data_IF_199842812290
#
_entry.id   IF_199842812290
#
_cell.length_a   1.000
_cell.length_b   1.000
_cell.length_c   1.000
_cell.angle_alpha   90.00
_cell.angle_beta   90.00
_cell.angle_gamma   90.00
#
_symmetry.space_group_name_H-M   'P 1'
#
loop_
_entity.id
_entity.type
_entity.pdbx_description
1 polymer ?
#
# COMPACT_ATOMS: atom_id res chain seq x y z
N UNK A 1 6.94 48.56 -21.53
CA UNK A 1 5.61 47.60 -20.66
C UNK A 1 6.34 46.30 -20.34
N UNK A 2 6.88 45.56 -21.41
CA UNK A 2 7.98 44.20 -21.26
C UNK A 2 8.98 44.28 -20.34
N UNK A 3 9.75 45.80 -20.34
CA UNK A 3 10.85 46.01 -19.85
C UNK A 3 10.48 46.60 -17.99
N UNK A 4 8.72 47.46 -17.79
CA UNK A 4 8.61 47.79 -16.81
C UNK A 4 8.56 46.57 -15.66
N UNK A 5 7.90 45.28 -16.34
CA UNK A 5 7.68 44.02 -15.35
C UNK A 5 8.88 43.56 -15.00
N UNK A 6 10.08 43.42 -16.14
CA UNK A 6 11.37 42.73 -15.95
C UNK A 6 11.83 43.93 -14.73
N UNK A 7 11.38 44.90 -14.78
CA UNK A 7 11.85 45.76 -13.95
C UNK A 7 11.58 45.76 -12.50
N UNK A 8 10.03 45.24 -12.76
CA UNK A 8 9.78 45.04 -11.33
C UNK A 8 9.60 44.00 -11.01
N UNK A 9 10.48 42.81 -11.48
CA UNK A 9 10.24 41.69 -10.81
C UNK A 9 11.87 41.31 -10.26
N UNK A 10 12.92 42.44 -10.69
CA UNK A 10 14.00 42.77 -10.02
C UNK A 10 14.24 43.55 -8.59
N UNK A 11 13.17 44.49 -8.54
CA UNK A 11 12.58 45.52 -7.53
C UNK A 11 11.89 44.22 -6.48
N UNK A 12 11.34 43.27 -6.56
CA UNK A 12 10.49 42.53 -6.06
C UNK A 12 9.51 43.01 -6.12
N UNK A 13 9.02 43.78 -6.40
CA UNK A 13 7.46 44.56 -6.76
C UNK A 13 6.47 43.82 -7.42
N UNK A 14 5.93 42.85 -6.98
CA UNK A 14 5.41 41.69 -7.68
C UNK A 14 3.41 42.30 -7.79
N UNK A 15 3.17 43.32 -6.93
CA UNK A 15 1.86 44.30 -7.04
C UNK A 15 2.04 44.90 -8.08
N UNK A 16 2.65 45.32 -8.60
CA UNK A 16 3.09 46.67 -9.84
C UNK A 16 3.45 45.25 -11.28
N UNK A 17 3.91 43.96 -10.93
CA UNK A 17 4.14 43.47 -11.94
C UNK A 17 2.93 42.28 -12.21
N UNK A 18 2.07 42.20 -11.90
CA UNK A 18 1.03 41.69 -11.46
C UNK A 18 -0.08 42.61 -12.26
N UNK A 19 -0.24 43.63 -11.82
CA UNK A 19 -1.31 45.03 -12.76
C UNK A 19 -0.57 45.06 -14.03
N UNK A 20 0.29 45.34 -14.46
CA UNK A 20 1.33 45.61 -15.61
C UNK A 20 0.83 43.99 -16.39
N UNK A 21 1.12 42.78 -15.87
CA UNK A 21 0.76 41.12 -16.52
C UNK A 21 -0.69 41.69 -16.68
N UNK A 22 -1.55 41.95 -16.34
CA UNK A 22 -2.66 41.43 -16.08
C UNK A 22 -3.50 42.90 -17.74
N UNK A 23 -3.01 43.77 -17.95
CA UNK A 23 -3.28 44.89 -18.83
C UNK A 23 -3.18 44.02 -20.23
N UNK A 24 -1.43 43.38 -20.34
CA UNK A 24 -0.75 42.61 -21.15
C UNK A 24 -1.20 41.43 -21.50
N UNK A 25 -2.38 40.87 -21.06
CA UNK A 25 -2.52 39.60 -20.61
C UNK A 25 -3.98 39.61 -21.82
N UNK A 26 -4.47 40.60 -21.29
CA UNK A 26 -5.78 41.36 -21.68
C UNK A 26 -5.52 42.07 -23.87
N UNK A 27 -4.62 42.57 -23.87
CA UNK A 27 -4.27 43.28 -25.08
C UNK A 27 -3.42 41.48 -25.78
N UNK A 28 -2.58 41.11 -25.12
CA UNK A 28 -1.84 39.99 -25.94
C UNK A 28 -1.59 38.69 -25.26
N UNK A 29 -2.50 38.03 -25.78
CA UNK A 29 -2.71 36.56 -24.63
C UNK A 29 -1.90 35.48 -25.22
N UNK A 30 -1.40 35.49 -26.33
CA UNK A 30 -1.15 34.26 -27.06
C UNK A 30 0.86 35.01 -27.29
N UNK A 31 1.41 35.97 -26.63
CA UNK A 31 2.68 36.72 -26.21
C UNK A 31 3.46 35.70 -25.10
N UNK A 32 4.54 34.55 -25.81
CA UNK A 32 5.14 33.92 -25.23
C UNK A 32 5.75 34.37 -24.18
N UNK A 33 6.39 35.49 -23.88
CA UNK A 33 7.00 36.54 -22.83
C UNK A 33 5.92 37.05 -21.52
N UNK A 34 4.50 37.13 -22.24
CA UNK A 34 3.49 37.82 -21.83
C UNK A 34 3.37 36.55 -20.17
N UNK A 35 3.64 34.94 -21.20
CA UNK A 35 3.43 33.75 -20.44
C UNK A 35 4.49 33.55 -19.62
N UNK A 36 5.40 34.04 -19.81
CA UNK A 36 6.56 33.64 -19.27
C UNK A 36 6.36 34.22 -17.69
N UNK A 37 6.10 35.62 -17.97
CA UNK A 37 5.76 36.30 -16.83
C UNK A 37 4.67 36.02 -15.68
N UNK A 38 3.61 35.66 -16.60
CA UNK A 38 2.76 34.98 -15.85
C UNK A 38 3.02 33.69 -14.86
N UNK A 39 4.05 32.97 -15.74
CA UNK A 39 4.71 31.99 -14.91
C UNK A 39 5.44 32.29 -13.72
N UNK A 40 6.40 32.88 -13.82
CA UNK A 40 7.40 33.75 -12.42
C UNK A 40 6.57 34.44 -11.74
N UNK A 41 5.28 35.14 -12.05
CA UNK A 41 4.50 35.70 -10.63
C UNK A 41 3.58 34.32 -10.17
N UNK A 42 3.30 33.27 -10.52
CA UNK A 42 2.53 32.11 -9.70
C UNK A 42 3.97 31.85 -9.16
N UNK A 43 5.28 31.20 -9.25
CA UNK A 43 6.42 31.08 -8.99
C UNK A 43 6.41 31.27 -7.25
N UNK A 44 6.53 33.14 -7.66
CA UNK A 44 6.77 33.57 -6.23
C UNK A 44 5.15 33.90 -5.83
N UNK A 45 3.84 33.76 -5.60
CA UNK A 45 2.52 33.52 -5.41
C UNK A 45 2.90 31.99 -4.55
N UNK A 46 3.65 31.16 -5.17
CA UNK A 46 3.55 30.08 -4.25
C UNK A 46 2.71 28.94 -5.18
N UNK A 47 1.80 29.26 -5.93
CA UNK A 47 0.95 28.60 -7.14
C UNK A 47 2.58 27.66 -8.12
N UNK A 48 3.11 26.46 -7.20
CA UNK A 48 4.42 26.08 -7.77
C UNK A 48 3.65 24.90 -9.13
N UNK A 49 2.33 24.42 -8.97
CA UNK A 49 2.15 23.39 -10.11
C UNK A 49 1.62 24.29 -11.29
N UNK A 50 0.56 25.49 -10.71
CA UNK A 50 0.37 26.24 -12.19
C UNK A 50 1.55 27.34 -13.03
N UNK A 51 2.53 27.66 -11.92
CA UNK A 51 4.20 27.86 -12.63
C UNK A 51 4.67 26.61 -13.49
N UNK A 52 4.56 25.93 -12.96
CA UNK A 52 4.97 24.86 -13.94
C UNK A 52 4.13 24.23 -15.29
N UNK A 53 2.83 24.11 -15.24
CA UNK A 53 2.34 24.09 -16.26
C UNK A 53 2.91 24.64 -17.43
N UNK A 54 2.83 26.20 -17.09
CA UNK A 54 3.22 27.65 -17.60
C UNK A 54 4.30 27.29 -18.23
N UNK A 55 5.79 27.15 -17.27
CA UNK A 55 6.91 26.98 -18.22
C UNK A 55 6.92 25.52 -19.50
N UNK A 56 6.16 24.40 -18.95
CA UNK A 56 6.23 23.14 -19.58
C UNK A 56 5.48 23.60 -21.13
N UNK A 57 4.45 24.61 -21.32
CA UNK A 57 3.94 25.18 -22.33
C UNK A 57 4.86 26.12 -23.23
N UNK A 58 5.75 26.44 -22.46
CA UNK A 58 6.38 27.21 -23.25
C UNK A 58 7.54 26.58 -23.69
N UNK A 59 7.82 25.24 -22.84
CA UNK A 59 8.66 24.49 -23.80
C UNK A 59 8.47 24.11 -24.90
N UNK A 60 7.53 23.96 -25.42
CA UNK A 60 6.80 23.37 -26.12
C UNK A 60 6.21 24.08 -27.75
N UNK A 61 5.58 25.45 -26.87
CA UNK A 61 5.36 26.63 -28.10
C UNK A 61 6.34 27.73 -28.31
N UNK A 62 7.82 27.80 -27.39
CA UNK A 62 8.30 28.49 -28.03
C UNK A 62 9.73 27.88 -29.03
N UNK A 63 10.05 28.59 -29.95
CA UNK A 63 11.55 28.42 -30.58
C UNK A 63 12.34 29.44 -30.31
N UNK A 64 12.02 30.22 -29.08
CA UNK A 64 13.33 31.68 -28.87
C UNK A 64 14.18 30.92 -27.49
N UNK A 65 15.12 30.83 -28.04
CA UNK A 65 16.64 30.14 -27.15
C UNK A 65 16.91 30.30 -25.74
N UNK A 66 16.61 31.92 -25.85
CA UNK A 66 16.54 32.79 -24.48
C UNK A 66 15.42 31.93 -23.94
N UNK A 67 14.43 32.29 -24.37
CA UNK A 67 13.18 31.85 -23.20
C UNK A 67 13.21 30.75 -22.56
N UNK A 68 12.98 29.46 -23.47
CA UNK A 68 13.51 28.38 -23.46
C UNK A 68 14.93 27.98 -22.55
N UNK A 69 15.77 28.30 -22.50
CA UNK A 69 16.94 28.71 -21.45
C UNK A 69 16.01 29.46 -19.88
N UNK A 70 15.39 30.20 -19.64
CA UNK A 70 14.55 30.88 -18.96
C UNK A 70 13.45 30.24 -18.54
N UNK A 71 13.00 29.08 -18.91
CA UNK A 71 11.88 28.71 -19.35
C UNK A 71 12.34 26.94 -17.95
N UNK A 72 13.58 26.76 -18.74
CA UNK A 72 14.00 25.30 -18.17
C UNK A 72 14.54 25.61 -16.51
N UNK A 73 15.13 26.86 -16.34
CA UNK A 73 15.66 27.83 -14.82
C UNK A 73 14.82 27.84 -14.12
N UNK A 74 13.47 27.99 -14.43
CA UNK A 74 12.04 28.37 -13.80
C UNK A 74 11.84 26.93 -13.25
N UNK A 75 11.79 25.90 -14.22
CA UNK A 75 11.55 24.93 -13.58
C UNK A 75 12.57 24.11 -12.61
N UNK A 76 13.96 24.41 -12.69
CA UNK A 76 14.53 24.00 -11.92
C UNK A 76 14.62 24.55 -11.16
N UNK A 77 14.50 25.55 -10.55
CA UNK A 77 14.11 26.00 -9.21
C UNK A 77 12.77 25.80 -8.72
N UNK A 78 11.92 25.56 -9.18
CA UNK A 78 10.62 25.06 -8.75
C UNK A 78 10.79 23.75 -8.04
N UNK A 79 11.75 22.77 -8.61
CA UNK A 79 12.33 21.25 -8.39
C UNK A 79 12.94 21.27 -7.03
N UNK A 80 14.30 23.01 -6.88
CA UNK A 80 14.74 23.00 -5.50
C UNK A 80 13.70 23.57 -4.61
N UNK A 81 12.73 24.40 -4.61
CA UNK A 81 11.73 24.52 -3.85
C UNK A 81 10.97 23.59 -3.51
N UNK A 82 10.52 22.78 -4.09
CA UNK A 82 9.96 21.75 -3.74
C UNK A 82 10.81 20.69 -2.72
N UNK A 83 11.52 20.69 -3.30
CA UNK A 83 12.94 19.52 -2.70
C UNK A 83 13.27 20.20 -0.92
N UNK A 84 13.23 21.58 -1.13
CA UNK A 84 13.71 22.02 0.40
C UNK A 84 12.35 22.04 1.21
N UNK A 85 11.20 22.10 0.74
CA UNK A 85 9.48 22.01 1.09
C UNK A 85 9.93 21.11 1.70
N UNK A 86 9.86 19.57 1.07
CA UNK A 86 9.94 18.16 1.50
C UNK A 86 10.69 18.31 2.88
N UNK A 87 11.70 18.68 2.67
CA UNK A 87 12.92 18.35 3.20
C UNK A 87 12.98 18.68 4.69
N UNK A 88 12.63 20.31 5.00
CA UNK A 88 11.42 20.93 5.99
C UNK A 88 10.65 19.75 6.83
N UNK A 89 9.41 19.76 5.64
CA UNK A 89 8.42 19.00 5.91
C UNK A 89 8.77 17.13 7.11
N UNK A 90 9.89 16.56 6.05
CA UNK A 90 9.98 15.43 6.61
C UNK A 90 10.85 16.15 8.76
N UNK A 91 11.87 16.91 8.06
CA UNK A 91 12.70 17.22 9.38
C UNK A 91 11.77 17.44 11.04
N UNK A 92 10.51 18.24 10.86
CA UNK A 92 9.77 18.45 11.31
C UNK A 92 8.76 17.21 11.61
N UNK A 93 8.43 16.55 10.67
CA UNK A 93 7.39 15.17 11.17
C UNK A 93 9.05 14.36 11.71
N UNK A 94 9.88 14.17 11.55
CA UNK A 94 10.71 13.24 12.28
C UNK A 94 11.07 14.13 14.23
N UNK A 95 10.74 15.30 13.99
CA UNK A 95 10.67 16.05 15.74
C UNK A 95 9.82 15.13 16.60
N UNK A 96 8.80 14.67 15.60
CA UNK A 96 7.73 14.07 16.51
C UNK A 96 7.89 12.59 17.60
N UNK A 97 8.04 12.49 18.29
CA UNK A 97 8.44 10.97 18.80
C UNK A 97 7.75 10.05 18.07
N UNK A 98 6.06 10.31 18.18
CA UNK A 98 5.19 9.14 17.63
C UNK A 98 5.40 8.76 16.18
N UNK A 99 6.05 9.48 15.46
CA UNK A 99 6.44 8.74 13.88
C UNK A 99 8.00 8.70 13.30
N UNK A 100 8.75 7.72 14.93
CA UNK A 100 10.06 7.29 15.39
C UNK A 100 9.63 6.04 14.54
N UNK A 101 10.36 5.26 13.43
CA UNK A 101 10.79 3.70 12.98
C UNK A 101 10.27 3.26 12.00
N UNK A 102 10.12 2.19 11.95
CA UNK A 102 9.26 1.57 10.73
C UNK A 102 8.28 2.34 9.87
N UNK A 103 7.91 2.26 8.72
CA UNK A 103 6.45 2.13 8.26
C UNK A 103 6.56 1.82 7.19
N UNK A 104 5.11 0.99 6.72
CA UNK A 104 5.24 0.90 5.34
C UNK A 104 4.15 1.70 4.12
N UNK A 105 4.44 1.98 3.02
CA UNK A 105 3.60 2.79 2.20
C UNK A 105 2.89 1.74 1.42
N UNK A 106 1.68 1.72 0.96
CA UNK A 106 0.72 0.79 -0.06
C UNK A 106 -0.05 1.42 -0.88
N UNK A 107 0.00 1.66 -1.86
CA UNK A 107 -0.88 2.30 -3.03
C UNK A 107 -1.94 1.29 -3.23
N UNK A 108 -2.99 2.17 -3.34
CA UNK A 108 -4.52 0.97 -3.96
C UNK A 108 -4.75 1.37 -5.01
N UNK A 109 -5.40 0.46 -5.39
CA UNK A 109 -6.27 0.30 -6.87
C UNK A 109 -6.73 1.49 -7.60
N UNK A 110 -6.71 1.54 -8.85
CA UNK A 110 -7.20 2.54 -9.38
C UNK A 110 -7.82 2.12 -10.65
N UNK A 111 -9.33 2.64 -10.62
CA UNK A 111 -10.24 2.17 -12.11
C UNK A 111 -9.37 3.14 -13.32
N UNK A 112 -9.75 3.00 -14.25
CA UNK A 112 -9.03 3.31 -15.42
C UNK A 112 -8.79 4.86 -15.66
N UNK A 113 -10.47 5.23 -15.20
CA UNK A 113 -10.16 6.79 -15.85
C UNK A 113 -9.72 7.39 -14.90
N UNK A 114 -9.13 7.84 -13.75
CA UNK A 114 -8.64 8.47 -13.22
C UNK A 114 -7.02 7.90 -13.18
N UNK A 115 -6.65 6.96 -13.94
CA UNK A 115 -5.51 6.15 -13.35
C UNK A 115 -4.63 7.60 -14.26
N UNK A 116 -4.66 7.65 -15.20
CA UNK A 116 -3.51 8.59 -16.11
C UNK A 116 -3.10 9.83 -15.26
N UNK A 117 -3.73 10.43 -14.65
CA UNK A 117 -3.66 11.87 -13.61
C UNK A 117 -3.01 11.34 -12.33
N UNK A 118 -3.39 10.00 -11.49
CA UNK A 118 -2.64 9.48 -10.56
C UNK A 118 -1.25 9.27 -10.56
N UNK A 119 -0.83 8.66 -12.14
CA UNK A 119 0.19 8.29 -12.80
C UNK A 119 1.25 9.28 -12.56
N UNK A 120 0.50 11.09 -13.71
CA UNK A 120 1.29 11.80 -13.58
C UNK A 120 1.66 13.03 -12.60
N UNK A 121 0.94 12.44 -10.92
CA UNK A 121 0.75 12.94 -9.77
C UNK A 121 1.83 12.20 -9.47
N UNK A 122 1.89 10.64 -9.10
CA UNK A 122 3.05 9.63 -8.78
C UNK A 122 4.41 9.77 -8.97
N UNK A 123 4.52 9.94 -10.42
CA UNK A 123 5.63 10.15 -11.58
C UNK A 123 6.32 11.83 -11.05
N UNK A 124 5.33 12.79 -10.66
CA UNK A 124 5.91 13.96 -10.19
C UNK A 124 7.01 13.70 -9.17
N UNK A 125 5.75 13.00 -8.02
CA UNK A 125 6.31 13.11 -6.38
C UNK A 125 7.58 12.62 -6.09
N UNK A 126 7.43 11.67 -6.81
CA UNK A 126 9.03 10.54 -6.74
C UNK A 126 9.88 10.96 -7.86
N UNK A 127 9.54 11.63 -8.85
CA UNK A 127 10.72 11.82 -9.87
C UNK A 127 10.99 10.69 -10.65
N UNK A 128 10.21 10.06 -11.30
CA UNK A 128 10.17 9.29 -12.32
C UNK A 128 9.10 9.77 -13.47
N UNK A 129 9.80 8.76 -14.98
CA UNK A 129 8.34 9.11 -15.71
C UNK A 129 7.30 8.84 -15.32
N UNK A 130 5.73 9.38 -16.75
CA UNK A 130 4.85 8.60 -16.40
C UNK A 130 4.43 7.57 -16.67
N UNK A 131 5.20 6.45 -17.62
CA UNK A 131 4.93 5.11 -17.70
C UNK A 131 5.57 4.37 -16.58
N UNK A 132 6.45 4.88 -16.43
CA UNK A 132 7.36 3.80 -14.73
C UNK A 132 5.93 3.74 -13.87
N UNK A 133 5.57 5.20 -13.70
CA UNK A 133 4.88 5.38 -12.36
C UNK A 133 3.36 4.68 -12.80
N UNK A 134 3.11 4.69 -14.27
CA UNK A 134 1.64 4.21 -14.47
C UNK A 134 1.71 2.93 -14.17
N UNK A 135 2.96 1.62 -14.37
CA UNK A 135 3.23 0.26 -14.20
C UNK A 135 3.21 0.13 -12.16
N UNK A 136 3.37 1.25 -11.95
CA UNK A 136 3.49 1.00 -10.20
C UNK A 136 2.13 1.31 -9.50
N UNK A 137 1.26 1.29 -10.47
CA UNK A 137 -0.39 1.65 -9.52
C UNK A 137 -0.91 0.67 -9.83
N UNK A 138 -1.60 -0.23 -8.71
CA UNK A 138 -1.58 -1.61 -8.86
C UNK A 138 -3.62 -1.21 -9.79
N UNK A 139 -3.75 -2.34 -11.08
CA UNK A 139 -5.42 -2.07 -11.29
C UNK A 139 -6.07 -2.98 -10.26
N UNK A 140 -5.62 -3.71 -9.22
CA UNK A 140 -6.87 -4.75 -8.54
C UNK A 140 -5.62 -4.59 -7.29
N UNK A 141 -6.34 -4.77 -5.94
CA UNK A 141 -5.95 -5.35 -4.95
C UNK A 141 -5.05 -3.91 -4.41
N UNK A 142 -3.59 -4.07 -3.20
CA UNK A 142 -3.09 -3.31 -3.00
C UNK A 142 -1.72 -3.68 -3.05
N UNK A 143 -0.40 -3.03 -3.71
CA UNK A 143 0.64 -2.68 -3.81
C UNK A 143 1.67 -2.31 -2.43
N UNK A 144 2.08 -3.06 -2.13
CA UNK A 144 3.42 -2.33 -1.66
C UNK A 144 4.37 -1.62 -1.88
N UNK A 145 4.61 -0.12 -1.59
CA UNK A 145 5.28 0.39 -2.87
C UNK A 145 6.50 0.68 -2.26
N UNK A 146 6.68 1.04 -0.70
CA UNK A 146 7.61 1.67 0.17
C UNK A 146 7.89 1.36 1.46
N UNK A 147 9.28 0.71 1.80
CA UNK A 147 9.07 0.53 3.52
C UNK A 147 10.43 1.52 3.80
N UNK A 148 10.58 1.92 5.13
CA UNK A 148 11.27 3.06 5.51
C UNK A 148 11.19 3.85 6.39
N UNK A 149 11.44 4.76 7.00
CA UNK A 149 11.21 5.95 8.15
C UNK A 149 9.78 6.17 7.82
N UNK A 150 9.27 6.20 8.69
CA UNK A 150 7.50 6.82 8.99
C UNK A 150 7.19 7.97 8.87
N UNK A 151 7.87 8.76 9.36
CA UNK A 151 7.80 10.34 9.15
C UNK A 151 7.93 10.79 8.07
N UNK A 152 9.25 9.82 7.02
CA UNK A 152 9.48 10.60 5.64
C UNK A 152 8.24 9.80 4.81
N UNK A 153 7.68 8.67 4.94
CA UNK A 153 6.62 7.91 4.54
C UNK A 153 5.25 8.87 4.79
N UNK A 154 4.87 9.96 6.01
CA UNK A 154 3.91 10.17 5.88
C UNK A 154 4.23 11.45 5.15
N UNK A 155 5.00 12.30 4.95
CA UNK A 155 5.09 13.19 4.17
C UNK A 155 4.56 12.97 2.68
N UNK A 156 5.34 11.90 2.13
CA UNK A 156 5.17 11.16 0.50
C UNK A 156 3.69 11.09 0.57
N UNK A 157 3.18 10.17 1.80
CA UNK A 157 2.00 10.16 1.32
C UNK A 157 0.55 11.18 1.34
N UNK A 158 1.16 12.32 1.96
CA UNK A 158 0.46 13.48 1.84
C UNK A 158 0.39 13.99 0.62
N UNK A 159 1.68 14.30 0.52
CA UNK A 159 1.69 14.65 -0.84
C UNK A 159 0.81 13.77 -2.58
N UNK A 160 1.29 12.69 -2.16
CA UNK A 160 0.59 11.65 -3.00
C UNK A 160 -1.21 11.67 -3.03
N UNK A 161 -1.67 11.87 -1.48
CA UNK A 161 -2.84 12.33 -1.78
C UNK A 161 -3.72 13.20 -1.98
N UNK A 162 -2.69 14.22 -1.95
CA UNK A 162 -2.95 15.77 -2.78
C UNK A 162 -3.18 15.57 -4.12
N UNK A 163 -2.19 14.70 -4.72
CA UNK A 163 -2.00 14.67 -5.98
C UNK A 163 -3.06 13.48 -6.66
N UNK A 164 -3.99 13.10 -5.91
CA UNK A 164 -4.84 11.95 -5.66
C UNK A 164 -4.76 10.92 -6.50
N UNK A 165 -3.65 10.63 -5.76
CA UNK A 165 -2.90 9.08 -5.82
C UNK A 165 -3.73 8.47 -4.09
N UNK A 166 -4.42 7.19 -4.21
CA UNK A 166 -4.81 6.44 -3.37
C UNK A 166 -3.68 5.73 -3.20
N UNK A 167 -3.58 6.18 -1.78
CA UNK A 167 -2.17 5.77 -0.83
C UNK A 167 -2.51 5.76 0.93
N UNK A 168 -2.04 4.91 1.40
CA UNK A 168 -2.38 5.36 2.61
C UNK A 168 -0.82 4.60 3.56
N UNK A 169 -0.65 4.75 5.16
CA UNK A 169 0.83 4.17 5.57
C UNK A 169 0.21 3.82 6.91
N UNK A 170 0.96 2.89 7.00
CA UNK A 170 0.91 2.64 8.91
C UNK A 170 2.78 2.34 9.31
N UNK A 171 2.56 2.61 10.60
CA UNK A 171 3.76 2.59 11.34
C UNK A 171 3.67 0.64 11.80
N UNK A 172 5.19 0.29 11.46
CA UNK A 172 5.07 -0.99 12.00
C UNK A 172 4.47 -1.11 13.43
N UNK A 173 5.14 -0.15 14.23
CA UNK A 173 5.00 0.26 15.80
C UNK A 173 3.17 -0.15 15.68
N UNK A 174 2.28 0.40 15.42
CA UNK A 174 0.91 0.29 15.00
C UNK A 174 0.40 -1.15 14.85
N UNK A 175 0.83 -1.84 13.90
CA UNK A 175 0.89 -3.03 13.38
C UNK A 175 1.48 -4.35 14.58
N UNK A 176 2.45 -3.94 15.25
CA UNK A 176 2.71 -4.48 16.38
C UNK A 176 2.06 -5.03 17.65
N UNK A 177 1.27 -3.62 17.57
CA UNK A 177 -0.07 -3.72 18.59
C UNK A 177 -1.23 -4.62 18.36
N UNK A 178 -1.23 -4.93 17.30
CA UNK A 178 -2.42 -5.59 16.96
C UNK A 178 -1.59 -7.24 17.69
N UNK A 179 -2.86 -7.83 18.39
CA UNK A 179 -2.86 -9.18 18.62
C UNK A 179 -3.40 -10.09 17.83
N UNK A 180 -2.06 -10.73 17.83
CA UNK A 180 -2.20 -12.02 16.83
C UNK A 180 -2.83 -13.64 17.53
N UNK A 181 -3.65 -13.97 17.68
CA UNK A 181 -4.43 -15.48 18.11
C UNK A 181 -4.13 -16.58 17.15
N UNK A 182 -3.39 -17.18 17.51
CA UNK A 182 -3.48 -18.86 16.24
C UNK A 182 -4.34 -19.51 16.52
N UNK A 183 -5.27 -19.38 16.09
CA UNK A 183 -6.39 -20.67 16.32
C UNK A 183 -6.21 -21.91 16.58
N UNK A 184 -6.22 -23.18 17.03
CA UNK A 184 -6.36 -24.05 17.23
C UNK A 184 -7.27 -25.55 16.63
N UNK A 185 -8.57 -24.57 17.41
CA UNK A 185 -9.70 -25.14 16.79
C UNK A 185 -11.09 -24.22 17.10
N UNK A 186 -12.61 -24.25 16.46
CA UNK A 186 -13.40 -23.60 16.97
C UNK A 186 -14.07 -24.76 17.88
N UNK A 187 -14.45 -24.49 19.44
CA UNK A 187 -15.09 -25.18 20.22
C UNK A 187 -16.94 -25.34 19.84
N UNK A 188 -17.16 -24.25 19.85
CA UNK A 188 -18.62 -23.75 20.00
C UNK A 188 -18.55 -22.88 18.48
N UNK A 189 -19.58 -23.04 17.56
CA UNK A 189 -19.53 -21.57 17.06
C UNK A 189 -21.03 -20.52 17.13
N UNK A 190 -22.00 -21.61 18.66
CA UNK A 190 -23.15 -20.60 18.57
C UNK A 190 -23.24 -20.81 20.28
N UNK A 191 -22.23 -19.30 20.99
CA UNK A 191 -21.84 -18.53 20.67
C UNK A 191 -20.26 -18.95 19.97
N UNK A 192 -19.44 -18.06 19.46
CA UNK A 192 -18.07 -18.55 18.92
C UNK A 192 -16.88 -18.48 19.79
N UNK A 193 -16.98 -19.88 20.06
CA UNK A 193 -15.47 -20.33 21.19
C UNK A 193 -15.09 -20.48 20.84
N UNK A 194 -12.96 -19.98 20.75
CA UNK A 194 -12.21 -20.28 19.77
C UNK A 194 -11.34 -21.08 20.84
N UNK A 195 -10.46 -22.11 20.48
CA UNK A 195 -9.31 -22.58 21.77
C UNK A 195 -8.58 -21.70 20.76
N UNK A 196 -7.29 -21.30 21.43
CA UNK A 196 -6.64 -20.25 20.42
C UNK A 196 -4.83 -20.19 20.70
N UNK A 197 -4.13 -20.19 20.44
CA UNK A 197 -2.53 -19.49 21.35
C UNK A 197 -2.07 -18.27 21.10
N UNK A 198 -1.67 -17.81 22.17
CA UNK A 198 -1.02 -16.18 22.07
C UNK A 198 0.77 -16.46 21.60
N UNK A 199 1.27 -14.79 21.72
CA UNK A 199 2.45 -14.81 21.00
C UNK A 199 3.59 -15.63 22.00
N UNK A 200 3.05 -15.61 23.16
CA UNK A 200 4.40 -16.79 24.19
C UNK A 200 3.42 -17.97 24.07
N UNK A 201 2.97 -18.48 23.10
CA UNK A 201 2.28 -19.62 23.06
C UNK A 201 1.57 -20.52 23.97
N UNK A 202 1.36 -19.62 24.24
CA UNK A 202 0.16 -20.01 25.79
C UNK A 202 -1.19 -20.16 25.62
N UNK A 203 -1.93 -21.52 25.18
CA UNK A 203 -3.21 -21.77 25.47
C UNK A 203 -4.33 -21.55 25.88
N UNK A 204 -5.28 -20.83 25.26
CA UNK A 204 -6.49 -20.33 26.14
C UNK A 204 -7.69 -20.71 24.86
N UNK A 205 -9.27 -20.29 25.63
CA UNK A 205 -10.50 -20.25 25.10
C UNK A 205 -10.54 -18.16 25.09
N UNK A 206 -10.80 -17.73 23.53
CA UNK A 206 -12.01 -16.84 23.46
C UNK A 206 -12.91 -17.23 22.88
N UNK A 207 -14.13 -16.33 23.93
CA UNK A 207 -15.65 -16.27 23.41
C UNK A 207 -15.83 -14.88 23.05
N UNK A 208 -16.65 -15.08 21.59
CA UNK A 208 -17.07 -13.77 20.90
C UNK A 208 -18.70 -14.16 20.39
N UNK A 209 -19.43 -12.95 20.10
CA UNK A 209 -20.22 -13.24 19.33
C UNK A 209 -19.94 -12.75 17.95
N UNK A 210 -20.37 -13.40 16.42
CA UNK A 210 -20.68 -13.06 14.96
C UNK A 210 -20.77 -11.84 14.83
N UNK A 211 -21.21 -10.74 15.66
CA UNK A 211 -21.30 -9.36 15.04
C UNK A 211 -20.54 -8.60 15.69
N UNK A 212 -19.41 -9.28 16.28
CA UNK A 212 -18.28 -8.41 16.85
C UNK A 212 -17.42 -8.90 15.32
N UNK A 213 -17.30 -9.49 14.39
CA UNK A 213 -16.37 -9.41 13.67
C UNK A 213 -16.77 -8.50 12.20
N UNK A 214 -15.84 -7.95 12.51
CA UNK A 214 -16.09 -6.84 11.26
C UNK A 214 -15.58 -6.97 9.73
N UNK A 215 -14.52 -7.82 9.58
CA UNK A 215 -14.20 -8.13 8.51
C UNK A 215 -13.18 -9.50 8.41
N UNK A 216 -12.87 -9.88 7.30
CA UNK A 216 -11.95 -11.33 6.79
C UNK A 216 -11.21 -11.25 6.08
N UNK A 217 -10.00 -11.68 6.09
CA UNK A 217 -8.85 -11.73 5.20
C UNK A 217 -8.68 -13.24 4.27
N UNK A 218 -8.73 -13.53 3.88
CA UNK A 218 -8.31 -14.83 2.78
C UNK A 218 -6.77 -14.78 2.17
N UNK A 219 -5.77 -15.84 2.95
CA UNK A 219 -4.45 -15.48 2.02
C UNK A 219 -4.06 -16.91 1.64
N UNK A 220 -3.22 -17.23 0.19
CA UNK A 220 -2.68 -18.38 -0.18
C UNK A 220 -1.16 -18.19 -0.07
N UNK A 221 -0.58 -18.56 0.70
CA UNK A 221 1.11 -18.54 1.08
C UNK A 221 1.53 -19.71 0.61
N UNK A 222 2.51 -19.69 -0.32
CA UNK A 222 3.13 -20.70 -1.11
C UNK A 222 4.18 -21.54 -0.26
N UNK A 223 4.32 -22.67 -0.11
CA UNK A 223 5.22 -23.60 0.56
C UNK A 223 6.52 -24.05 -0.69
N UNK A 224 7.48 -23.73 -0.12
CA UNK A 224 8.65 -23.56 -1.47
C UNK A 224 9.64 -24.89 -0.91
N UNK A 225 10.03 -25.96 -2.09
CA UNK A 225 11.21 -26.84 -1.70
C UNK A 225 12.11 -26.78 -2.52
N UNK A 226 13.47 -26.87 -2.44
CA UNK A 226 14.47 -27.71 -3.48
C UNK A 226 13.54 -28.93 -4.28
N UNK A 227 13.89 -28.44 -5.34
CA UNK A 227 13.68 -29.43 -6.30
C UNK A 227 14.64 -29.88 -7.46
N UNK A 228 15.12 -31.43 -7.89
CA UNK A 228 16.37 -31.47 -8.92
C UNK A 228 15.49 -31.13 -9.91
N UNK A 229 15.81 -30.60 -11.26
CA UNK A 229 15.56 -29.79 -11.95
C UNK A 229 16.55 -30.26 -12.94
N UNK A 230 16.00 -30.93 -14.52
CA UNK A 230 17.10 -30.79 -15.69
C UNK A 230 17.67 -29.50 -16.20
N UNK A 231 18.41 -29.11 -16.50
CA UNK A 231 19.11 -27.86 -16.64
C UNK A 231 19.47 -28.05 -18.01
N UNK A 232 20.40 -26.79 -18.61
CA UNK A 232 21.11 -26.74 -19.81
C UNK A 232 21.59 -28.34 -20.05
N UNK A 233 21.56 -29.39 -21.39
CA UNK A 233 22.30 -30.48 -21.42
C UNK A 233 22.11 -31.44 -20.69
N UNK A 234 20.92 -31.72 -19.88
CA UNK A 234 20.22 -32.31 -18.60
C UNK A 234 21.09 -33.07 -17.87
N UNK A 235 22.02 -31.13 -17.38
CA UNK A 235 22.32 -31.13 -16.13
C UNK A 235 21.69 -31.10 -14.84
N UNK A 236 21.24 -32.43 -13.88
CA UNK A 236 20.87 -32.28 -12.62
C UNK A 236 21.10 -30.64 -11.91
N UNK A 237 19.92 -29.69 -11.44
CA UNK A 237 20.30 -28.46 -11.08
C UNK A 237 18.87 -28.40 -10.26
N UNK A 238 19.50 -28.21 -8.93
CA UNK A 238 18.92 -27.66 -7.54
C UNK A 238 17.89 -26.54 -7.79
N UNK A 239 17.12 -26.27 -8.14
CA UNK A 239 16.04 -25.23 -7.89
C UNK A 239 14.82 -25.17 -6.82
N UNK A 240 14.58 -23.76 -6.86
CA UNK A 240 13.22 -23.77 -5.51
C UNK A 240 11.97 -23.64 -6.44
N UNK A 241 11.16 -24.51 -5.81
CA UNK A 241 9.50 -24.57 -6.39
C UNK A 241 8.92 -23.99 -5.79
N UNK A 242 7.79 -23.74 -5.68
CA UNK A 242 6.50 -23.94 -4.83
C UNK A 242 5.90 -25.32 -5.25
N UNK A 243 6.06 -26.01 -4.07
CA UNK A 243 5.18 -27.09 -4.20
C UNK A 243 3.72 -27.58 -3.68
N UNK A 244 3.55 -26.52 -2.85
CA UNK A 244 1.92 -26.37 -1.94
C UNK A 244 1.98 -25.52 -1.29
N UNK A 245 0.49 -24.81 -1.12
CA UNK A 245 -0.07 -23.55 -0.86
C UNK A 245 -0.46 -23.92 1.07
N UNK A 246 -0.46 -22.89 1.73
CA UNK A 246 -1.32 -22.98 3.07
C UNK A 246 -1.94 -21.82 2.79
N UNK A 247 -3.31 -22.56 3.26
CA UNK A 247 -4.58 -21.51 2.86
C UNK A 247 -4.62 -20.61 4.40
N UNK A 248 -4.85 -19.61 4.40
CA UNK A 248 -5.01 -18.94 5.51
C UNK A 248 -6.36 -17.95 5.65
N UNK A 249 -6.84 -17.77 6.70
CA UNK A 249 -8.17 -16.84 7.05
C UNK A 249 -8.43 -16.13 8.47
N UNK A 250 -8.23 -14.97 8.13
CA UNK A 250 -8.06 -14.21 9.50
C UNK A 250 -9.29 -13.55 9.87
N UNK A 251 -10.13 -13.95 10.76
CA UNK A 251 -11.35 -13.09 11.44
C UNK A 251 -10.52 -11.80 12.26
N UNK A 252 -11.26 -10.60 12.37
CA UNK A 252 -10.69 -9.41 12.75
C UNK A 252 -11.96 -9.03 13.62
N UNK A 253 -11.35 -8.77 15.02
CA UNK A 253 -11.68 -8.46 15.78
C UNK A 253 -11.99 -6.64 16.50
N UNK A 254 -12.40 -6.24 16.13
CA UNK A 254 -11.24 -4.80 16.63
C UNK A 254 -11.74 -4.53 17.45
N UNK A 255 -12.64 -4.50 18.13
CA UNK A 255 -13.41 -3.92 19.52
C UNK A 255 -12.01 -4.75 20.03
N UNK A 256 -12.16 -5.85 20.10
CA UNK A 256 -10.88 -6.46 21.13
C UNK A 256 -9.32 -6.24 20.88
N UNK A 257 -9.31 -5.51 20.35
CA UNK A 257 -7.72 -5.12 19.89
C UNK A 257 -7.21 -6.07 18.91
N UNK A 258 -7.68 -7.45 18.46
CA UNK A 258 -6.92 -9.11 17.60
C UNK A 258 -7.60 -9.05 16.91
N UNK A 259 -7.11 -10.34 16.41
CA UNK A 259 -7.16 -10.90 14.85
C UNK A 259 -6.97 -12.32 15.36
N UNK A 260 -7.94 -12.75 14.79
CA UNK A 260 -7.83 -14.88 15.01
C UNK A 260 -7.48 -15.39 14.08
N UNK A 261 -6.25 -16.03 13.75
CA UNK A 261 -5.80 -16.19 12.28
C UNK A 261 -6.02 -17.84 12.40
N UNK A 262 -6.30 -18.50 11.51
CA UNK A 262 -6.35 -19.73 11.63
C UNK A 262 -5.74 -20.04 10.16
N UNK A 263 -4.99 -21.06 9.67
CA UNK A 263 -4.58 -22.22 8.79
C UNK A 263 -5.05 -22.75 8.60
N UNK A 264 -5.12 -23.64 7.22
CA UNK A 264 -5.29 -25.30 7.07
C UNK A 264 -4.88 -26.57 7.83
N UNK A 265 -3.45 -26.16 8.17
CA UNK A 265 -2.40 -27.54 8.24
C UNK A 265 -2.28 -27.34 10.07
N UNK A 266 -2.75 -26.37 10.58
CA UNK A 266 -2.41 -26.45 11.85
C UNK A 266 -4.08 -26.27 12.76
N UNK A 267 -5.18 -26.40 11.82
CA UNK A 267 -6.60 -26.58 12.93
C UNK A 267 -6.49 -28.05 13.11
N UNK A 268 -6.64 -28.32 13.88
CA UNK A 268 -7.69 -29.48 14.55
C UNK A 268 -9.30 -29.82 14.46
N UNK A 269 -8.85 -30.34 13.39
CA UNK A 269 -10.07 -30.77 12.52
C UNK A 269 -11.13 -32.35 13.66
N UNK A 270 -10.30 -32.90 14.45
CA UNK A 270 -10.88 -33.76 15.50
C UNK A 270 -11.04 -33.32 16.47
N UNK A 271 -10.64 -32.21 17.13
CA UNK A 271 -11.43 -31.59 18.31
C UNK A 271 -12.23 -30.00 18.17
N UNK A 272 -12.25 -29.43 16.79
CA UNK A 272 -13.41 -28.64 16.70
C UNK A 272 -14.63 -29.18 16.23
N UNK A 273 -15.62 -28.11 15.79
CA UNK A 273 -16.95 -28.29 15.55
C UNK A 273 -16.95 -29.06 14.46
N UNK A 274 -17.97 -30.02 14.77
CA UNK A 274 -18.25 -31.37 13.66
C UNK A 274 -18.46 -30.49 12.75
N UNK A 275 -18.02 -30.97 11.28
CA UNK A 275 -17.99 -31.03 10.09
C UNK A 275 -19.18 -32.15 9.85
N UNK A 276 -20.54 -31.86 9.67
CA UNK A 276 -20.97 -32.81 8.88
C UNK A 276 -20.85 -33.72 7.66
N UNK A 277 -20.76 -34.92 7.21
CA UNK A 277 -20.41 -35.58 6.62
C UNK A 277 -21.57 -35.06 5.43
N UNK A 278 -21.26 -34.59 4.33
CA UNK A 278 -21.49 -34.68 2.94
C UNK A 278 -22.84 -36.09 2.56
N UNK A 279 -23.68 -35.93 2.75
CA UNK A 279 -24.59 -36.91 2.20
C UNK A 279 -24.24 -37.58 1.11
N UNK A 280 -24.01 -37.10 -0.13
CA UNK A 280 -23.62 -37.95 -1.10
C UNK A 280 -22.32 -38.25 -0.60
N UNK A 281 -21.45 -38.57 0.21
CA UNK A 281 -20.41 -39.94 0.00
C UNK A 281 -21.18 -40.57 1.16
N UNK A 282 -21.93 -41.22 0.24
CA UNK A 282 -21.72 -43.01 0.50
C UNK A 282 -20.84 -43.62 0.93
N UNK A 283 -20.13 -44.10 1.92
CA UNK A 283 -19.65 -45.31 2.47
C UNK A 283 -18.54 -45.93 1.76
N UNK A 284 -17.48 -45.51 1.64
CA UNK A 284 -16.49 -46.26 1.24
C UNK A 284 -14.98 -45.54 2.04
N UNK A 285 -14.29 -45.64 3.14
CA UNK A 285 -13.51 -45.17 3.93
C UNK A 285 -12.86 -43.82 3.76
N UNK A 286 -13.46 -42.89 5.20
CA UNK A 286 -12.63 -41.39 5.37
C UNK A 286 -11.92 -41.13 4.96
N UNK A 287 -11.53 -40.92 3.34
CA UNK A 287 -9.91 -40.28 3.01
C UNK A 287 -10.32 -38.42 2.76
N UNK A 288 -11.28 -37.99 3.69
CA UNK A 288 -11.17 -36.81 3.49
C UNK A 288 -9.69 -35.90 3.63
N UNK A 289 -9.28 -35.12 2.52
CA UNK A 289 -8.20 -34.47 2.88
C UNK A 289 -7.97 -33.16 3.80
N UNK A 290 -7.64 -32.83 3.65
CA UNK A 290 -7.16 -31.74 4.50
C UNK A 290 -8.05 -30.12 3.92
N UNK A 291 -7.85 -30.00 1.99
CA UNK A 291 -8.45 -29.51 1.88
C UNK A 291 -10.27 -29.35 1.41
N UNK A 292 -10.39 -30.87 1.92
CA UNK A 292 -11.84 -31.20 1.73
C UNK A 292 -12.72 -30.53 3.37
N UNK A 293 -11.56 -30.33 4.35
CA UNK A 293 -11.92 -30.69 5.80
C UNK A 293 -11.52 -28.54 5.91
N UNK A 294 -10.98 -28.12 5.44
CA UNK A 294 -11.06 -26.90 5.37
C UNK A 294 -12.13 -25.78 4.51
N UNK A 295 -12.71 -26.77 3.42
CA UNK A 295 -13.72 -25.88 2.62
C UNK A 295 -14.55 -26.02 3.04
N UNK A 296 -15.21 -27.16 4.03
CA UNK A 296 -16.21 -27.30 4.54
C UNK A 296 -16.55 -26.43 6.35
N UNK A 297 -15.64 -26.22 6.66
CA UNK A 297 -14.96 -25.27 8.02
C UNK A 297 -15.03 -23.97 7.35
N UNK A 298 -15.05 -23.38 6.14
CA UNK A 298 -14.89 -22.15 5.78
C UNK A 298 -16.53 -21.92 5.26
N UNK A 299 -17.52 -23.07 4.61
CA UNK A 299 -18.77 -22.43 4.41
C UNK A 299 -19.61 -22.46 6.10
N UNK A 300 -18.90 -23.47 7.11
CA UNK A 300 -19.39 -23.23 8.30
C UNK A 300 -19.24 -21.83 8.72
N UNK A 301 -18.07 -21.65 8.88
CA UNK A 301 -18.29 -20.13 9.53
C UNK A 301 -18.53 -19.12 8.71
N UNK A 302 -18.68 -19.01 7.35
CA UNK A 302 -19.35 -18.37 6.22
C UNK A 302 -20.98 -18.13 6.33
N UNK A 303 -21.39 -18.80 6.64
CA UNK A 303 -22.93 -19.30 7.26
C UNK A 303 -23.14 -18.49 8.53
N UNK A 304 -22.44 -18.69 9.34
CA UNK A 304 -22.34 -18.10 10.95
C UNK A 304 -22.05 -16.81 11.25
N UNK A 305 -21.44 -15.73 10.03
CA UNK A 305 -21.55 -14.84 10.13
C UNK A 305 -22.08 -13.48 9.47
N UNK A 306 -22.54 -12.56 9.81
CA UNK A 306 -23.36 -11.29 9.47
C UNK A 306 -22.59 -10.73 7.93
N UNK A 307 -22.25 -11.65 7.44
CA UNK A 307 -22.00 -11.37 5.63
C UNK A 307 -20.80 -9.60 5.93
N UNK A 308 -19.46 -10.61 6.40
CA UNK A 308 -18.61 -9.10 6.25
C UNK A 308 -17.34 -9.20 5.00
N UNK A 309 -16.96 -7.86 4.94
CA UNK A 309 -16.26 -7.87 3.65
C UNK A 309 -14.95 -8.62 4.23
N UNK A 310 -14.98 -9.66 2.58
CA UNK A 310 -13.75 -10.68 2.85
C UNK A 310 -12.97 -10.33 1.80
N UNK A 311 -11.91 -10.31 2.34
CA UNK A 311 -10.42 -9.37 1.43
C UNK A 311 -9.73 -10.76 1.05
N UNK A 312 -9.36 -10.61 0.01
CA UNK A 312 -9.24 -11.90 -0.78
C UNK A 312 -7.53 -11.76 -1.93
N UNK A 313 -7.42 -10.46 -2.02
CA UNK A 313 -6.21 -10.26 -2.81
C UNK A 313 -4.86 -10.06 -2.62
N UNK A 314 -4.68 -11.08 -1.76
CA UNK A 314 -3.13 -10.73 -1.10
C UNK A 314 -1.94 -11.41 -1.94
N UNK A 315 -2.66 -12.37 -3.01
CA UNK A 315 -1.56 -12.76 -3.84
C UNK A 315 -0.62 -11.50 -4.88
N UNK A 316 -1.47 -10.30 -5.03
CA UNK A 316 -0.62 -9.35 -5.37
C UNK A 316 -0.33 -8.52 -4.41
N UNK A 317 -0.64 -8.06 -3.30
CA UNK A 317 0.31 -7.67 -2.05
C UNK A 317 1.23 -8.58 -2.36
N UNK A 318 1.70 -9.79 -1.84
CA UNK A 318 2.42 -10.47 -1.70
C UNK A 318 3.29 -10.75 -2.79
N UNK A 319 3.21 -10.35 -4.15
CA UNK A 319 4.00 -10.28 -5.23
C UNK A 319 4.67 -9.15 -4.69
N UNK A 320 4.10 -8.27 -4.64
CA UNK A 320 4.72 -6.73 -4.84
C UNK A 320 5.88 -6.26 -2.77
N UNK A 321 5.66 -7.46 -2.30
CA UNK A 321 6.33 -7.16 -0.98
C UNK A 321 7.43 -8.04 -1.40
N UNK A 322 7.92 -8.36 -2.44
CA UNK A 322 9.64 -9.48 -2.29
C UNK A 322 10.68 -8.07 -2.66
N UNK A 323 10.77 -6.59 -2.89
CA UNK A 323 11.61 -6.15 -3.10
C UNK A 323 11.97 -5.14 -1.62
N UNK A 324 10.63 -5.95 0.00
CA UNK A 324 10.78 -4.87 0.71
C UNK A 324 11.21 -6.60 1.83
N UNK A 325 11.42 -7.41 1.45
CA UNK A 325 12.25 -8.74 2.32
C UNK A 325 12.25 -8.04 3.54
N UNK A 326 14.09 -7.59 3.84
CA UNK A 326 14.78 -6.92 4.86
C UNK A 326 13.91 -6.12 5.75
N UNK A 327 13.29 -5.16 4.80
CA UNK A 327 12.04 -4.78 6.22
C UNK A 327 11.02 -5.34 6.76
N UNK A 328 10.41 -6.47 5.95
CA UNK A 328 9.21 -7.86 6.12
C UNK A 328 10.15 -8.36 7.71
N UNK A 329 10.93 -8.59 6.90
CA UNK A 329 11.74 -9.75 8.02
C UNK A 329 12.04 -9.18 9.90
N UNK A 330 11.80 -7.89 9.93
CA UNK A 330 11.98 -7.13 11.03
C UNK A 330 10.74 -7.32 12.11
N UNK A 331 9.43 -7.35 11.24
CA UNK A 331 8.23 -7.61 11.87
C UNK A 331 7.59 -9.76 12.42
N UNK A 332 7.53 -9.56 13.48
CA UNK A 332 7.34 -11.02 13.71
C UNK A 332 5.58 -11.36 12.82
N UNK A 333 6.00 -12.52 12.00
CA UNK A 333 4.78 -12.73 11.52
C UNK A 333 3.54 -13.49 11.68
N UNK A 334 4.03 -14.40 13.08
CA UNK A 334 2.83 -15.32 14.09
C UNK A 334 2.83 -16.11 13.41
N UNK A 335 3.26 -16.46 12.26
CA UNK A 335 3.02 -17.81 11.44
C UNK A 335 3.83 -18.92 11.41
N UNK A 336 3.80 -19.82 11.19
CA UNK A 336 4.83 -21.14 12.09
C UNK A 336 4.22 -22.45 10.35
N UNK A 337 4.77 -22.30 9.65
CA UNK A 337 4.65 -23.31 8.79
C UNK A 337 5.71 -24.34 8.80
N UNK A 338 5.95 -25.49 8.76
CA UNK A 338 6.84 -26.69 8.58
C UNK A 338 7.09 -26.31 7.41
N UNK A 339 8.45 -25.67 6.98
CA UNK A 339 9.38 -25.49 5.94
C UNK A 339 10.60 -25.30 6.15
N UNK A 340 11.50 -25.89 4.91
CA UNK A 340 13.40 -25.74 4.98
C UNK A 340 13.72 -23.91 5.50
N UNK A 341 13.15 -22.98 4.86
CA UNK A 341 13.47 -21.93 4.80
C UNK A 341 12.11 -21.04 5.26
N UNK A 342 13.02 -19.21 5.96
CA UNK A 342 12.00 -18.92 5.83
C UNK A 342 11.42 -17.78 5.29
N UNK A 343 10.83 -17.00 4.57
CA UNK A 343 10.16 -16.51 3.61
C UNK A 343 9.18 -14.75 3.91
N UNK A 344 9.73 -13.94 3.12
CA UNK A 344 9.08 -12.77 3.19
C UNK A 344 7.56 -13.23 3.18
N UNK A 345 6.78 -13.80 2.44
CA UNK A 345 5.44 -14.02 2.11
C UNK A 345 4.56 -14.51 3.78
N UNK A 346 5.36 -14.88 4.83
CA UNK A 346 4.26 -14.68 6.16
C UNK A 346 4.52 -13.15 6.49
N UNK A 347 5.48 -12.80 6.91
CA UNK A 347 5.51 -11.28 6.82
C UNK A 347 4.48 -10.29 6.01
N UNK A 348 4.81 -10.54 5.02
CA UNK A 348 4.01 -9.64 4.09
C UNK A 348 2.48 -10.29 3.93
N UNK A 349 1.73 -11.08 4.37
CA UNK A 349 0.92 -12.01 4.98
C UNK A 349 0.36 -10.88 6.29
N UNK A 350 1.15 -11.03 7.55
CA UNK A 350 0.74 -10.53 8.27
C UNK A 350 0.84 -9.04 8.35
N UNK A 351 1.35 -7.74 7.55
CA UNK A 351 1.49 -6.81 7.10
C UNK A 351 0.22 -6.38 6.30
N UNK A 352 -0.23 -7.57 5.06
CA UNK A 352 -1.58 -7.43 4.76
C UNK A 352 -2.67 -7.02 5.26
N UNK A 353 -3.07 -8.18 6.22
CA UNK A 353 -4.04 -8.39 7.36
C UNK A 353 -4.14 -7.24 8.14
N UNK A 354 -2.98 -7.03 9.07
CA UNK A 354 -3.14 -6.17 9.52
C UNK A 354 -3.56 -4.46 8.86
N UNK A 355 -2.73 -4.47 7.99
CA UNK A 355 -3.17 -3.06 7.15
C UNK A 355 -4.84 -2.98 6.92
N UNK A 356 -5.72 -3.77 6.51
CA UNK A 356 -7.04 -4.11 6.38
C UNK A 356 -7.59 -3.76 8.01
N UNK A 357 -7.05 -4.33 8.59
CA UNK A 357 -7.46 -4.40 10.09
C UNK A 357 -7.30 -2.76 10.69
N UNK A 358 -6.29 -2.18 10.23
CA UNK A 358 -6.04 -0.68 10.53
C UNK A 358 -6.82 0.58 9.66
N UNK A 359 -6.97 -0.20 8.35
CA UNK A 359 -7.91 1.41 7.41
C UNK A 359 -9.47 0.92 8.24
N UNK A 360 -10.05 -0.36 8.60
CA UNK A 360 -10.96 -0.05 8.82
C UNK A 360 -11.18 0.87 10.25
N UNK A 361 -10.29 0.76 11.33
CA UNK A 361 -10.45 1.66 13.07
C UNK A 361 -9.99 3.01 12.25
N UNK A 362 -9.61 3.42 11.00
CA UNK A 362 -9.58 4.75 10.06
C UNK A 362 -10.66 4.93 9.70
N UNK A 363 -11.47 4.22 9.47
CA UNK A 363 -12.79 4.67 8.92
C UNK A 363 -14.27 5.15 9.86
N UNK A 364 -13.88 4.31 11.15
CA UNK A 364 -14.83 4.16 12.17
C UNK A 364 -14.51 5.82 12.88
#
# INVERSE_FOLDING_TARGET
>A
MLSEIEAAFERKDYKTAAQLLKTLQKQSPQDVWVRFYLARLQEVGGQLDTAEQLYLQLLQQSTNTRLVGQARQGLQRLAELRRSRRQTAIAAANADPGNAGLGFMVLEAIADEPRKQAAEGLARIVGTDVYTAQMLIPKRGWRLYRSGNFAELQVYGKELKAAKVPVFWAAAAEIEKIQVFRVSHFQSLTPATVVCRNEQNQLGALRFEWSEVSQCVEGLLPIFEEVLDLGYRDRPIWKESTQDYARFYDIHLPQRGCVLRLHDSAYNYNEGVTIAPNPAASSQHDRSTIRMKWNQLMEQLKRSQPNPPIWSDFTTFGESAADFDTALHRLKSHIFLSREADTYWDAAFHVYSCLIYLQQKKGD
#
